data_IF_967748038853
#
_entry.id   IF_967748038853
#
_cell.length_a   1.000
_cell.length_b   1.000
_cell.length_c   1.000
_cell.angle_alpha   90.00
_cell.angle_beta   90.00
_cell.angle_gamma   90.00
#
_symmetry.space_group_name_H-M   'P 1'
#
loop_
_entity.id
_entity.type
_entity.pdbx_description
1 polymer ?
#
# COMPACT_ATOMS: atom_id res chain seq x y z
N UNK A 1 -41.31 25.36 74.87
CA UNK A 1 -39.75 24.77 74.40
C UNK A 1 -39.72 23.08 74.13
N UNK A 2 -39.23 22.70 73.24
CA UNK A 2 -38.72 21.75 72.85
C UNK A 2 -38.10 22.31 70.92
N UNK A 3 -37.38 22.84 70.90
CA UNK A 3 -35.94 21.96 70.42
C UNK A 3 -35.74 21.91 68.72
N UNK A 4 -35.09 22.85 68.01
CA UNK A 4 -35.03 22.83 66.56
C UNK A 4 -34.54 21.29 66.16
N UNK A 5 -34.96 20.76 65.40
CA UNK A 5 -33.83 19.62 64.00
C UNK A 5 -33.77 20.34 63.07
N UNK A 6 -32.93 20.61 62.52
CA UNK A 6 -31.92 21.14 61.36
C UNK A 6 -31.59 19.44 60.55
N UNK A 7 -32.51 19.45 59.58
CA UNK A 7 -32.34 18.20 58.58
C UNK A 7 -31.35 18.55 57.61
N UNK A 8 -29.98 18.52 57.84
CA UNK A 8 -28.92 18.41 56.99
C UNK A 8 -29.41 17.50 55.71
N UNK A 9 -29.83 18.22 54.77
CA UNK A 9 -29.69 17.71 53.69
C UNK A 9 -28.21 17.03 53.14
N UNK A 10 -27.85 15.77 53.45
CA UNK A 10 -26.40 15.54 52.33
C UNK A 10 -26.73 15.00 51.31
N UNK A 11 -26.85 15.85 50.02
CA UNK A 11 -27.10 15.38 48.58
C UNK A 11 -25.89 14.64 48.36
N UNK A 12 -25.28 13.21 48.36
CA UNK A 12 -24.77 12.49 47.89
C UNK A 12 -24.71 12.34 46.40
N UNK A 13 -23.62 12.88 45.94
CA UNK A 13 -23.45 13.31 43.96
C UNK A 13 -22.64 11.88 43.69
N UNK A 14 -23.38 10.49 43.53
CA UNK A 14 -22.93 9.30 42.86
C UNK A 14 -22.55 9.78 41.63
N UNK A 15 -21.05 10.05 41.53
CA UNK A 15 -20.40 9.77 39.64
C UNK A 15 -20.65 8.81 39.59
N UNK A 16 -21.57 8.27 38.49
CA UNK A 16 -21.70 6.76 37.68
C UNK A 16 -20.21 7.34 36.80
N UNK A 17 -19.43 6.79 36.98
CA UNK A 17 -18.39 6.98 35.83
C UNK A 17 -18.66 5.53 35.32
N UNK A 18 -19.13 5.77 34.14
CA UNK A 18 -19.66 5.59 32.61
C UNK A 18 -18.19 4.96 32.36
N UNK A 19 -18.06 3.77 32.91
CA UNK A 19 -16.85 2.85 31.89
C UNK A 19 -17.89 2.10 31.00
N UNK A 20 -17.30 2.67 29.86
CA UNK A 20 -17.66 2.43 28.47
C UNK A 20 -17.20 0.70 28.18
N UNK A 21 -17.43 0.14 28.71
CA UNK A 21 -16.78 -1.35 28.54
C UNK A 21 -16.84 -1.89 26.80
N UNK A 22 -16.07 -0.99 25.97
CA UNK A 22 -15.82 -1.57 24.44
C UNK A 22 -16.23 -2.89 24.42
N UNK A 23 -16.94 -3.52 23.91
CA UNK A 23 -17.00 -5.07 23.54
C UNK A 23 -16.04 -4.98 22.73
N UNK A 24 -15.24 -5.94 22.61
CA UNK A 24 -14.30 -6.22 21.45
C UNK A 24 -14.79 -7.32 20.18
N UNK A 25 -15.37 -6.38 19.30
CA UNK A 25 -16.04 -7.59 18.01
C UNK A 25 -14.45 -8.26 17.48
N UNK A 26 -14.18 -9.77 17.16
CA UNK A 26 -13.47 -9.55 16.37
C UNK A 26 -14.04 -11.13 15.33
N UNK A 27 -13.56 -10.39 13.96
CA UNK A 27 -13.75 -11.36 12.76
C UNK A 27 -12.09 -12.11 12.23
N UNK A 28 -12.28 -13.25 12.98
CA UNK A 28 -11.01 -14.14 11.93
C UNK A 28 -11.20 -14.99 10.98
N UNK A 29 -9.42 -14.67 9.94
CA UNK A 29 -9.77 -15.35 8.92
C UNK A 29 -8.93 -16.24 9.23
N UNK A 30 -8.84 -17.39 8.28
CA UNK A 30 -7.94 -18.55 7.88
C UNK A 30 -7.10 -18.88 6.63
N UNK A 31 -5.86 -19.23 6.85
CA UNK A 31 -5.44 -19.26 5.35
C UNK A 31 -4.49 -20.24 5.90
N UNK A 32 -4.62 -21.53 5.15
CA UNK A 32 -3.55 -22.74 5.44
C UNK A 32 -3.21 -23.26 3.94
N UNK A 33 -1.89 -24.14 4.55
CA UNK A 33 -1.44 -24.80 3.31
C UNK A 33 -2.00 -26.30 3.19
N UNK A 34 -3.18 -26.38 3.70
CA UNK A 34 -4.16 -27.40 3.73
C UNK A 34 -5.08 -26.72 2.73
N UNK A 35 -5.37 -25.09 2.35
CA UNK A 35 -6.44 -24.97 1.21
C UNK A 35 -7.03 -23.94 1.95
N UNK A 36 -7.14 -23.96 2.99
CA UNK A 36 -7.99 -22.43 3.41
C UNK A 36 -7.71 -21.33 2.86
N UNK A 37 -8.60 -20.22 1.92
CA UNK A 37 -8.05 -19.32 1.49
C UNK A 37 -9.06 -18.13 1.89
N UNK A 38 -8.42 -17.40 2.86
CA UNK A 38 -9.06 -15.99 3.44
C UNK A 38 -10.66 -16.20 4.00
N UNK A 39 -10.46 -17.41 5.26
CA UNK A 39 -11.84 -18.29 5.04
C UNK A 39 -11.95 -17.76 6.77
N UNK A 40 -13.46 -17.13 6.81
CA UNK A 40 -14.20 -16.90 8.28
C UNK A 40 -14.05 -17.95 9.28
N UNK A 41 -13.43 -17.46 10.27
CA UNK A 41 -13.61 -18.54 11.61
C UNK A 41 -14.75 -17.93 12.34
N UNK A 42 -15.72 -18.89 12.51
CA UNK A 42 -16.79 -18.41 13.48
C UNK A 42 -16.52 -19.05 14.75
N UNK A 43 -16.10 -20.53 14.61
CA UNK A 43 -15.51 -21.35 15.88
C UNK A 43 -14.50 -21.56 16.31
N UNK A 44 -14.05 -20.76 18.16
CA UNK A 44 -13.39 -21.03 18.28
C UNK A 44 -12.94 -22.17 19.54
N UNK A 45 -11.63 -22.83 19.03
CA UNK A 45 -11.82 -23.94 20.73
C UNK A 45 -11.85 -22.96 22.36
N UNK A 46 -12.59 -23.83 22.93
CA UNK A 46 -12.45 -23.12 24.52
C UNK A 46 -11.90 -24.57 25.61
N UNK A 47 -11.33 -25.85 24.73
CA UNK A 47 -10.24 -26.46 25.44
C UNK A 47 -9.52 -26.51 25.80
N UNK A 48 -8.42 -26.39 26.35
CA UNK A 48 -7.10 -26.76 26.57
C UNK A 48 -6.29 -25.58 27.34
N UNK A 49 -4.85 -26.03 28.09
CA UNK A 49 -4.04 -25.07 28.85
C UNK A 49 -3.57 -23.60 27.32
N UNK A 50 -4.40 -22.90 26.89
CA UNK A 50 -4.48 -21.41 25.91
C UNK A 50 -3.05 -20.58 26.47
N UNK A 51 -2.36 -20.28 25.46
CA UNK A 51 -1.13 -19.35 25.39
C UNK A 51 -1.59 -18.25 25.63
N UNK A 52 -1.51 -17.38 26.34
CA UNK A 52 -2.09 -16.01 26.32
C UNK A 52 -1.04 -15.06 25.44
N UNK A 53 -1.32 -13.77 25.07
CA UNK A 53 -1.66 -12.57 24.28
C UNK A 53 -2.01 -11.83 24.81
N UNK A 54 -1.60 -10.22 25.24
CA UNK A 54 -2.11 -9.43 25.63
C UNK A 54 -1.73 -8.20 24.80
N UNK A 55 -3.02 -7.27 24.33
CA UNK A 55 -2.57 -6.02 23.96
C UNK A 55 -2.90 -5.13 24.70
N UNK A 56 -1.79 -4.10 24.43
CA UNK A 56 -1.06 -2.63 25.57
C UNK A 56 -1.46 -1.54 24.65
N UNK A 57 -2.51 -1.30 24.32
CA UNK A 57 -3.00 -0.27 24.01
C UNK A 57 -1.69 1.04 23.79
N UNK A 58 -1.69 1.00 25.37
CA UNK A 58 -0.61 2.71 25.87
C UNK A 58 0.58 2.33 25.32
N UNK A 59 0.97 1.37 24.55
CA UNK A 59 2.42 1.39 24.38
C UNK A 59 2.02 0.97 22.66
N UNK A 60 2.73 2.33 21.92
CA UNK A 60 2.79 2.64 20.78
C UNK A 60 4.08 2.38 20.18
N UNK A 61 3.82 1.83 18.61
CA UNK A 61 5.10 1.69 17.73
C UNK A 61 5.07 2.98 16.29
N UNK A 62 5.44 2.27 15.14
CA UNK A 62 5.14 2.59 13.96
C UNK A 62 4.04 2.71 13.45
N UNK A 63 3.59 4.48 13.16
CA UNK A 63 2.33 4.06 11.79
C UNK A 63 2.71 3.10 10.59
N UNK A 64 1.80 2.40 10.01
CA UNK A 64 1.88 1.49 9.18
C UNK A 64 1.62 2.52 7.72
N UNK A 65 2.49 2.52 6.99
CA UNK A 65 2.13 3.46 5.84
C UNK A 65 1.15 2.79 4.76
N UNK A 66 1.10 1.65 4.55
CA UNK A 66 0.39 0.41 3.35
C UNK A 66 0.89 -0.77 3.82
N UNK A 67 -0.19 -1.78 2.68
CA UNK A 67 0.71 -2.53 1.88
C UNK A 67 0.17 -2.75 0.71
N UNK A 68 0.75 -3.06 0.17
CA UNK A 68 0.59 -3.49 -1.94
C UNK A 68 1.41 -4.50 -2.38
N UNK A 69 1.39 -4.08 -4.33
CA UNK A 69 2.72 -4.54 -5.08
C UNK A 69 3.02 -3.18 -5.94
N UNK A 70 3.94 -4.05 -7.09
CA UNK A 70 3.97 -2.96 -8.11
C UNK A 70 3.64 -3.07 -9.54
N UNK A 71 3.36 -1.90 -10.01
CA UNK A 71 2.64 -1.46 -11.09
C UNK A 71 3.77 -1.40 -12.12
N UNK A 72 4.28 -3.05 -12.65
CA UNK A 72 5.57 -3.23 -13.89
C UNK A 72 4.89 -3.41 -14.95
N UNK A 73 6.05 -2.98 -15.91
CA UNK A 73 5.70 -3.19 -17.30
C UNK A 73 5.16 -4.83 -17.70
N UNK A 74 5.90 -5.31 -17.13
CA UNK A 74 5.50 -6.65 -17.24
C UNK A 74 3.94 -7.23 -16.75
N UNK A 75 3.59 -6.84 -15.88
CA UNK A 75 2.32 -6.77 -14.65
C UNK A 75 1.51 -6.28 -15.72
N UNK A 76 1.52 -5.11 -16.41
CA UNK A 76 0.62 -4.19 -17.13
C UNK A 76 0.32 -4.76 -18.45
N UNK A 77 1.29 -5.28 -19.14
CA UNK A 77 1.62 -6.51 -20.76
C UNK A 77 0.51 -7.85 -20.50
N UNK A 78 0.56 -8.34 -19.47
CA UNK A 78 -0.06 -9.61 -18.85
C UNK A 78 -1.48 -9.05 -18.70
N UNK A 79 -1.97 -7.93 -18.09
CA UNK A 79 -3.61 -7.82 -17.84
C UNK A 79 -3.49 -6.91 -18.86
N UNK A 80 -3.28 -6.26 -20.15
CA UNK A 80 -3.23 -5.93 -21.26
C UNK A 80 -3.61 -7.19 -22.14
N UNK A 81 -3.31 -8.54 -21.99
CA UNK A 81 -3.60 -9.70 -22.61
C UNK A 81 -4.96 -10.17 -22.67
N UNK A 82 -5.40 -9.64 -21.45
CA UNK A 82 -6.39 -10.34 -20.70
C UNK A 82 -7.93 -9.68 -21.41
N UNK A 83 -9.29 -10.08 -21.47
CA UNK A 83 -10.01 -9.61 -22.03
C UNK A 83 -11.01 -8.77 -20.74
N UNK A 84 -11.43 -7.68 -21.07
CA UNK A 84 -12.23 -6.74 -20.15
C UNK A 84 -12.34 -6.96 -18.97
N UNK A 85 -13.73 -8.57 -18.93
CA UNK A 85 -14.09 -9.19 -17.59
C UNK A 85 -12.85 -9.66 -16.75
N UNK A 86 -11.41 -10.10 -17.50
CA UNK A 86 -10.68 -10.84 -16.30
C UNK A 86 -9.67 -9.98 -15.90
N UNK A 87 -9.14 -8.69 -16.49
CA UNK A 87 -8.94 -7.47 -16.19
C UNK A 87 -9.09 -6.79 -15.27
N UNK A 88 -10.71 -6.37 -15.03
CA UNK A 88 -11.47 -5.94 -14.18
C UNK A 88 -11.74 -6.35 -12.75
N UNK A 89 -12.12 -8.38 -13.10
CA UNK A 89 -11.73 -9.16 -11.37
C UNK A 89 -10.19 -9.45 -10.89
N UNK A 90 -9.27 -8.87 -11.69
CA UNK A 90 -7.73 -8.92 -11.08
C UNK A 90 -7.37 -7.35 -10.70
N UNK A 91 -8.07 -6.44 -11.21
CA UNK A 91 -8.06 -5.26 -10.73
C UNK A 91 -9.11 -5.00 -9.44
N UNK A 92 -10.71 -5.48 -9.48
CA UNK A 92 -11.03 -5.36 -7.98
C UNK A 92 -10.45 -6.26 -7.12
N UNK A 93 -9.79 -7.24 -7.34
CA UNK A 93 -9.50 -8.46 -6.12
C UNK A 93 -7.96 -7.77 -5.34
N UNK A 94 -7.10 -6.95 -6.27
CA UNK A 94 -6.28 -6.24 -5.70
C UNK A 94 -6.63 -4.38 -4.84
N UNK A 95 -7.69 -4.57 -5.36
CA UNK A 95 -7.98 -2.46 -5.73
C UNK A 95 -9.17 -2.40 -4.92
N UNK A 96 -10.18 -2.99 -5.08
CA UNK A 96 -11.66 -2.80 -4.67
C UNK A 96 -12.12 -2.91 -3.31
N UNK A 97 -13.15 -2.27 -2.94
CA UNK A 97 -14.00 -2.54 -2.32
C UNK A 97 -13.54 -4.02 -1.17
N UNK A 98 -13.76 -4.91 -1.54
CA UNK A 98 -14.22 -6.90 -1.43
C UNK A 98 -13.20 -7.56 -1.32
N UNK A 99 -11.67 -6.44 -1.64
CA UNK A 99 -10.45 -7.50 -2.45
C UNK A 99 -9.36 -6.74 -1.37
N UNK A 100 -7.84 -7.24 -1.62
CA UNK A 100 -6.75 -6.76 -0.49
C UNK A 100 -6.84 -5.27 -0.48
N UNK A 101 -7.41 -4.40 -0.75
CA UNK A 101 -7.33 -3.02 -0.74
C UNK A 101 -5.98 -2.78 -0.54
N UNK A 102 -4.97 -2.61 -1.64
CA UNK A 102 -4.09 -1.88 -1.34
C UNK A 102 -3.45 -0.34 -1.40
N UNK A 103 -2.98 0.04 -0.77
CA UNK A 103 -3.00 1.15 0.20
C UNK A 103 -1.50 1.46 0.14
N UNK A 104 -0.20 0.91 -0.63
CA UNK A 104 0.76 1.16 -0.97
C UNK A 104 0.96 0.25 -1.86
N UNK A 105 1.98 1.25 -2.80
CA UNK A 105 1.94 0.70 -4.40
C UNK A 105 3.63 1.08 -4.59
N UNK A 106 4.00 0.02 -5.97
CA UNK A 106 5.43 0.93 -6.40
C UNK A 106 5.26 1.15 -7.90
N UNK A 107 5.59 1.99 -8.50
CA UNK A 107 6.07 1.71 -9.84
C UNK A 107 7.66 1.72 -10.28
N UNK A 108 8.43 1.90 -11.24
CA UNK A 108 9.59 2.14 -12.04
C UNK A 108 9.14 3.38 -12.32
N UNK A 109 10.95 3.57 -12.80
CA UNK A 109 10.90 4.73 -13.86
C UNK A 109 12.04 4.69 -14.74
N UNK A 110 11.36 4.46 -15.58
CA UNK A 110 12.51 4.28 -16.88
C UNK A 110 11.94 2.83 -17.00
N UNK A 111 13.10 1.55 -18.13
CA UNK A 111 12.94 0.42 -17.81
C UNK A 111 13.55 -0.34 -16.66
N UNK A 112 12.82 -1.34 -15.76
CA UNK A 112 13.60 -2.16 -14.81
C UNK A 112 13.86 -4.02 -15.84
N UNK A 113 14.03 -4.81 -14.82
CA UNK A 113 14.30 -5.88 -15.03
C UNK A 113 12.74 -7.00 -15.66
N UNK A 114 11.50 -6.37 -14.99
CA UNK A 114 10.28 -6.46 -15.64
C UNK A 114 9.73 -5.66 -16.57
N UNK A 115 10.83 -4.82 -17.39
CA UNK A 115 10.36 -4.49 -18.52
C UNK A 115 10.49 -5.37 -19.90
N UNK A 116 9.87 -4.86 -20.82
CA UNK A 116 10.09 -5.73 -22.33
C UNK A 116 11.62 -5.42 -23.07
N UNK A 117 11.30 -4.40 -22.25
CA UNK A 117 13.02 -3.86 -23.42
C UNK A 117 13.52 -3.05 -22.54
N UNK A 118 15.04 -2.99 -22.61
CA UNK A 118 15.36 -1.54 -21.77
C UNK A 118 15.15 -0.49 -22.45
N UNK A 119 14.78 1.15 -22.00
CA UNK A 119 14.10 1.97 -22.15
C UNK A 119 14.40 3.44 -21.16
N UNK A 120 14.59 4.18 -21.34
CA UNK A 120 14.75 5.28 -20.79
C UNK A 120 13.83 6.74 -21.24
N UNK A 121 13.29 7.55 -20.01
CA UNK A 121 12.46 8.98 -20.59
C UNK A 121 13.69 9.70 -21.42
N UNK A 122 14.51 9.92 -21.67
CA UNK A 122 15.52 10.56 -22.40
C UNK A 122 16.28 9.91 -22.70
N UNK A 123 16.07 9.40 -23.78
CA UNK A 123 17.12 8.68 -24.86
C UNK A 123 17.66 9.75 -25.82
N UNK A 124 17.99 10.55 -25.99
CA UNK A 124 18.94 11.26 -26.67
C UNK A 124 20.51 11.78 -26.18
N UNK A 125 21.39 11.38 -26.33
CA UNK A 125 22.71 11.61 -25.99
C UNK A 125 23.30 12.74 -25.95
N UNK A 126 23.40 13.57 -25.14
CA UNK A 126 24.11 15.21 -24.52
C UNK A 126 22.86 16.08 -24.70
N UNK A 127 21.48 15.52 -24.23
CA UNK A 127 20.18 16.22 -23.67
C UNK A 127 20.35 16.64 -22.27
N UNK A 128 21.28 17.18 -21.77
CA UNK A 128 21.01 17.64 -20.22
C UNK A 128 20.00 18.64 -20.26
N UNK A 129 19.32 19.10 -20.81
CA UNK A 129 18.13 19.94 -20.73
C UNK A 129 16.91 18.93 -20.57
N UNK A 130 16.56 18.08 -20.87
CA UNK A 130 15.87 17.07 -21.13
C UNK A 130 14.96 17.77 -22.14
N UNK A 131 14.91 17.90 -22.40
CA UNK A 131 14.31 18.56 -24.38
C UNK A 131 13.24 17.68 -24.76
N UNK A 132 14.29 16.41 -24.66
CA UNK A 132 13.17 15.28 -24.99
C UNK A 132 12.47 14.11 -24.37
N UNK A 133 12.95 14.27 -23.15
CA UNK A 133 12.40 13.75 -22.06
C UNK A 133 10.52 13.18 -22.29
N UNK A 134 10.06 11.77 -22.31
CA UNK A 134 8.78 11.86 -22.49
C UNK A 134 8.95 10.56 -21.84
N UNK A 135 7.60 10.48 -21.38
CA UNK A 135 6.80 9.15 -20.91
C UNK A 135 6.21 8.16 -21.81
N UNK A 136 6.36 8.43 -22.80
CA UNK A 136 5.47 7.35 -24.19
C UNK A 136 5.86 6.28 -24.08
N UNK A 137 6.36 5.48 -23.40
CA UNK A 137 6.52 4.42 -22.76
C UNK A 137 5.50 3.57 -22.14
N UNK A 138 5.28 4.21 -21.01
CA UNK A 138 4.05 3.93 -20.29
C UNK A 138 2.63 4.16 -20.44
N UNK A 139 2.37 5.07 -21.27
CA UNK A 139 0.92 5.46 -21.73
C UNK A 139 -0.18 4.37 -22.00
N UNK A 140 0.42 3.63 -23.04
CA UNK A 140 -0.29 2.38 -23.38
C UNK A 140 -0.50 0.99 -22.34
N UNK A 141 0.19 0.95 -21.17
CA UNK A 141 0.45 -0.13 -20.48
C UNK A 141 0.05 0.40 -19.05
N UNK A 142 1.32 0.63 -18.35
CA UNK A 142 1.34 0.97 -16.88
C UNK A 142 0.36 2.53 -16.73
N UNK A 143 0.41 3.33 -17.28
CA UNK A 143 -0.64 4.62 -16.96
C UNK A 143 -2.10 4.03 -16.90
N UNK A 144 -2.81 3.49 -17.78
CA UNK A 144 -3.90 3.10 -17.83
C UNK A 144 -4.29 1.76 -16.30
N UNK A 145 -3.18 0.52 -16.48
CA UNK A 145 -3.29 -0.05 -14.99
C UNK A 145 -3.46 0.90 -13.69
N UNK A 146 -2.60 1.81 -13.75
CA UNK A 146 -2.80 2.30 -12.52
C UNK A 146 -3.94 3.13 -12.36
N UNK A 147 -4.13 3.89 -13.34
CA UNK A 147 -5.67 4.90 -13.19
C UNK A 147 -6.94 3.55 -13.12
N UNK A 148 -6.68 2.49 -13.71
CA UNK A 148 -7.66 1.42 -13.11
C UNK A 148 -7.90 1.45 -11.67
N UNK A 149 -6.63 0.93 -11.39
CA UNK A 149 -6.49 0.47 -9.82
C UNK A 149 -7.02 1.75 -9.36
N UNK A 150 -7.15 3.11 -9.40
CA UNK A 150 -7.11 4.49 -8.79
C UNK A 150 -9.26 4.33 -8.99
N UNK A 151 -9.86 4.09 -9.87
CA UNK A 151 -10.98 4.07 -10.34
C UNK A 151 -11.69 3.41 -9.28
N UNK A 152 -11.28 1.70 -8.77
CA UNK A 152 -11.94 1.09 -7.81
C UNK A 152 -11.62 1.06 -6.90
N UNK A 153 -10.24 1.80 -6.29
CA UNK A 153 -9.83 2.03 -4.80
C UNK A 153 -10.47 3.11 -3.82
N UNK A 154 -11.50 2.84 -2.91
CA UNK A 154 -11.80 3.69 -2.09
C UNK A 154 -11.21 4.83 -1.34
N UNK A 155 -10.58 4.10 -0.61
CA UNK A 155 -9.31 5.09 0.56
C UNK A 155 -8.32 5.45 -0.45
N UNK A 156 -8.09 5.23 -1.32
CA UNK A 156 -7.10 5.73 -2.68
C UNK A 156 -5.71 4.48 -1.57
N UNK A 157 -4.45 4.77 -2.57
CA UNK A 157 -3.00 4.58 -2.32
C UNK A 157 -2.11 5.28 -2.67
N UNK A 158 -0.95 5.20 -2.15
CA UNK A 158 0.06 5.76 -2.59
C UNK A 158 1.03 5.21 -3.32
N UNK A 159 1.61 5.68 -4.21
CA UNK A 159 2.95 5.76 -5.14
C UNK A 159 4.27 5.69 -4.63
N UNK A 160 5.25 4.53 -4.59
CA UNK A 160 6.43 4.92 -4.93
C UNK A 160 7.00 4.99 -6.32
N UNK A 161 7.94 5.92 -6.51
CA UNK A 161 8.62 5.90 -7.85
C UNK A 161 10.04 5.31 -7.42
N UNK A 162 11.00 4.78 -8.19
CA UNK A 162 12.28 4.41 -8.30
C UNK A 162 12.62 4.30 -9.49
N UNK A 163 14.10 4.70 -9.59
CA UNK A 163 14.47 4.10 -11.22
C UNK A 163 15.54 2.93 -10.38
N UNK A 164 16.05 2.33 -12.02
CA UNK A 164 16.69 1.01 -11.55
C UNK A 164 18.34 1.91 -12.12
N UNK A 165 18.18 2.55 -13.15
CA UNK A 165 19.62 3.23 -13.76
C UNK A 165 19.28 4.54 -14.66
N UNK A 166 20.07 5.23 -14.44
CA UNK A 166 20.31 6.60 -15.39
C UNK A 166 20.10 5.89 -16.79
N UNK A 167 19.38 6.74 -17.66
CA UNK A 167 20.24 6.43 -19.58
C UNK A 167 21.84 6.43 -19.44
N UNK A 168 22.16 4.99 -20.43
CA UNK A 168 23.72 4.96 -20.67
C UNK A 168 24.32 6.16 -21.11
N UNK A 169 23.81 7.14 -21.31
CA UNK A 169 25.35 8.40 -21.86
C UNK A 169 25.21 9.32 -20.70
N UNK A 170 24.08 9.08 -19.57
CA UNK A 170 24.76 9.79 -18.53
C UNK A 170 25.90 8.54 -17.41
N UNK A 171 26.21 7.81 -17.79
CA UNK A 171 27.10 6.46 -17.06
C UNK A 171 28.56 6.63 -17.54
N UNK A 172 29.58 6.11 -16.59
CA UNK A 172 30.80 5.57 -16.93
C UNK A 172 30.79 4.81 -17.98
N UNK A 173 29.97 3.75 -17.81
CA UNK A 173 30.15 2.78 -18.60
C UNK A 173 29.59 2.74 -19.95
N UNK A 174 28.47 3.52 -20.02
CA UNK A 174 27.47 3.50 -20.86
C UNK A 174 27.01 2.50 -21.42
N UNK A 175 26.11 1.68 -20.50
CA UNK A 175 25.85 0.43 -20.38
C UNK A 175 24.91 0.35 -19.83
N UNK A 176 23.21 -0.63 -19.82
CA UNK A 176 22.23 -0.03 -18.83
C UNK A 176 22.45 -0.94 -17.56
N UNK A 177 23.64 -1.71 -17.19
CA UNK A 177 23.51 -2.47 -16.16
C UNK A 177 24.79 -1.86 -15.78
N UNK A 178 25.10 -1.60 -14.29
CA UNK A 178 26.26 -1.51 -13.58
C UNK A 178 26.61 -0.44 -13.53
N UNK A 179 28.38 0.40 -13.52
CA UNK A 179 28.56 1.67 -14.30
C UNK A 179 28.08 2.65 -13.04
N UNK A 180 28.47 3.75 -13.26
CA UNK A 180 27.84 4.71 -12.25
C UNK A 180 27.31 6.21 -12.96
N UNK A 181 26.91 6.69 -12.25
CA UNK A 181 26.29 8.05 -12.80
C UNK A 181 27.51 9.18 -12.90
N UNK A 182 27.68 9.87 -13.83
CA UNK A 182 28.74 10.51 -14.38
C UNK A 182 28.35 12.14 -13.39
N UNK A 183 29.44 12.46 -12.45
CA UNK A 183 28.84 14.11 -11.83
C UNK A 183 28.35 15.18 -12.61
N UNK A 184 28.80 15.41 -14.03
CA UNK A 184 28.61 16.37 -14.77
C UNK A 184 26.66 15.83 -15.22
N UNK A 185 26.64 15.02 -14.58
CA UNK A 185 25.00 14.57 -15.35
C UNK A 185 24.17 14.52 -13.51
N UNK A 186 23.98 15.47 -12.76
CA UNK A 186 23.49 15.07 -11.56
C UNK A 186 22.94 15.57 -11.04
N UNK A 187 22.67 17.17 -11.94
CA UNK A 187 21.55 18.19 -12.10
C UNK A 187 20.67 17.70 -12.87
N UNK A 188 21.09 16.54 -14.05
CA UNK A 188 19.79 16.32 -15.06
C UNK A 188 19.28 15.49 -14.69
N UNK A 189 19.85 14.86 -13.40
CA UNK A 189 19.47 13.04 -13.09
C UNK A 189 18.14 13.32 -12.05
N UNK A 190 18.60 14.85 -11.10
CA UNK A 190 17.67 14.83 -10.09
C UNK A 190 16.30 15.46 -10.65
#
# INVERSE_FOLDING_TARGET
MKILTNSLIIAALTLVSCTSDKELVVEAFETSASGKKLSPVSEFGTDGEASQIKLLPDQEFQTITGFGGSFTEASAYLLNQLGAENRKKIIDAYFGPEGARYSLTRTHMNSCDFSLSNYSYAPVEGDVELSSFSIEEDKEDIIPMIKDAMAVSEDGFKIMASPWTAPPWMKDNKDWRGGKLLPEYYDSWA
#
